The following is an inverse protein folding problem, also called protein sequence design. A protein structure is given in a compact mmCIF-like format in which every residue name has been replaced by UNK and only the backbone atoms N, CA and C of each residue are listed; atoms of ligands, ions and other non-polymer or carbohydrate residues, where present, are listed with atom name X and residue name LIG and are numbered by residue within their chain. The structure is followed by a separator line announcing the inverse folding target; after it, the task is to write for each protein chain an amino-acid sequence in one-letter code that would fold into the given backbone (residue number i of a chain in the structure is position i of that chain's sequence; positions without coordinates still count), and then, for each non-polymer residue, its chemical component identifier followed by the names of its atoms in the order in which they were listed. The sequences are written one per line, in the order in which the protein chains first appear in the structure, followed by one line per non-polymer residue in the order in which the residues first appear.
data_IF_420257335582
#
_entry.id   IF_420257335582
#
_cell.length_a   1.000
_cell.length_b   1.000
_cell.length_c   1.000
_cell.angle_alpha   90.00
_cell.angle_beta   90.00
_cell.angle_gamma   90.00
#
_symmetry.space_group_name_H-M   'P 1'
#
loop_
_entity.id
_entity.type
_entity.pdbx_description
1 polymer ?
#
# COMPACT_ATOMS: atom_id res chain seq x y z
N UNK A 1 -18.06 17.94 15.74
CA UNK A 1 -17.27 17.72 14.32
C UNK A 1 -17.88 16.51 13.12
N UNK A 2 -17.65 16.80 12.25
CA UNK A 2 -18.36 16.40 11.20
C UNK A 2 -17.21 15.51 10.14
N UNK A 3 -16.68 14.73 10.71
CA UNK A 3 -15.38 13.70 10.06
C UNK A 3 -16.57 13.26 8.95
N UNK A 4 -16.35 12.95 7.71
CA UNK A 4 -16.74 12.09 6.31
C UNK A 4 -16.25 11.16 6.28
N UNK A 5 -15.33 10.94 6.63
CA UNK A 5 -14.23 9.52 6.28
C UNK A 5 -13.12 10.07 5.96
N UNK A 6 -12.32 9.25 5.41
CA UNK A 6 -10.88 8.67 5.37
C UNK A 6 -10.27 9.64 3.83
N UNK A 7 -9.52 10.72 4.01
CA UNK A 7 -9.03 11.49 2.58
C UNK A 7 -7.92 11.13 2.43
N UNK A 8 -6.66 10.65 2.98
CA UNK A 8 -5.53 10.23 2.84
C UNK A 8 -4.51 9.23 3.70
N UNK A 9 -3.81 8.54 3.00
CA UNK A 9 -2.61 8.76 3.55
C UNK A 9 -1.56 8.45 2.55
N UNK A 10 -0.29 9.32 3.92
CA UNK A 10 0.70 9.57 3.11
C UNK A 10 1.57 8.79 3.69
N UNK A 11 2.53 8.40 2.91
CA UNK A 11 3.68 7.39 3.19
C UNK A 11 5.11 7.87 2.61
N UNK A 12 6.41 7.56 3.21
CA UNK A 12 7.53 8.44 2.83
C UNK A 12 8.01 7.23 2.67
N UNK A 13 8.91 7.42 1.08
CA UNK A 13 9.23 6.00 0.93
C UNK A 13 10.36 6.59 -0.16
N UNK A 14 11.42 5.69 -0.47
CA UNK A 14 12.74 5.89 -0.83
C UNK A 14 13.11 5.42 -2.59
N UNK A 15 11.99 5.18 -3.04
CA UNK A 15 11.94 4.90 -4.38
C UNK A 15 10.60 4.44 -4.81
N UNK A 16 10.02 5.98 -5.07
CA UNK A 16 8.76 6.21 -5.18
C UNK A 16 7.86 5.30 -6.51
N UNK A 17 8.75 5.68 -8.06
CA UNK A 17 8.90 5.23 -8.95
C UNK A 17 8.29 3.53 -8.65
N UNK A 18 9.59 2.58 -7.64
CA UNK A 18 8.93 1.46 -7.83
C UNK A 18 7.95 1.06 -6.53
N UNK A 19 7.86 1.68 -5.74
CA UNK A 19 6.96 1.66 -4.52
C UNK A 19 5.69 2.22 -5.22
N UNK A 20 5.51 3.06 -6.83
CA UNK A 20 3.75 3.20 -7.62
C UNK A 20 3.07 2.43 -8.17
N UNK A 21 4.53 1.65 -8.85
CA UNK A 21 4.38 0.33 -9.62
C UNK A 21 3.73 -0.74 -9.09
N UNK A 22 3.96 -1.01 -7.54
CA UNK A 22 3.78 -2.23 -6.47
C UNK A 22 1.90 -1.82 -6.25
N UNK A 23 1.95 -0.34 -6.21
CA UNK A 23 0.14 -0.27 -5.62
C UNK A 23 -0.26 -0.18 -7.06
N UNK A 24 -0.13 0.25 -8.32
CA UNK A 24 -0.42 0.34 -9.49
C UNK A 24 -0.56 -0.90 -10.26
N UNK A 25 0.63 -1.71 -10.39
CA UNK A 25 0.74 -2.71 -11.38
C UNK A 25 0.36 -3.87 -10.52
N UNK A 26 0.38 -4.44 -9.61
CA UNK A 26 0.27 -5.51 -8.68
C UNK A 26 -1.21 -5.11 -8.01
N UNK A 27 -1.57 -4.20 -7.33
CA UNK A 27 -3.16 -3.88 -6.93
C UNK A 27 -4.02 -3.63 -7.68
N UNK A 28 -3.33 -2.63 -8.93
CA UNK A 28 -4.78 -2.23 -9.84
C UNK A 28 -5.03 -1.05 -9.63
N UNK A 29 -4.35 -0.34 -8.60
CA UNK A 29 -4.50 1.25 -8.14
C UNK A 29 -4.17 1.82 -9.51
N UNK A 30 -4.76 3.23 -9.80
CA UNK A 30 -4.95 4.45 -10.55
C UNK A 30 -4.07 5.54 -9.83
N UNK A 31 -3.16 5.57 -10.94
CA UNK A 31 -2.09 6.89 -10.06
C UNK A 31 -2.82 8.01 -10.74
N UNK A 32 -2.56 9.21 -9.60
CA UNK A 32 -3.44 9.88 -9.64
C UNK A 32 -2.96 11.33 -10.42
N UNK A 33 -1.80 11.82 -9.59
CA UNK A 33 -0.87 12.82 -10.19
C UNK A 33 0.60 12.69 -9.16
N UNK A 34 1.49 13.36 -9.83
CA UNK A 34 2.28 13.42 -9.68
C UNK A 34 2.82 14.52 -9.80
N UNK A 35 3.51 14.99 -8.29
CA UNK A 35 4.08 16.87 -7.94
C UNK A 35 5.39 16.71 -8.39
N UNK A 36 6.32 17.51 -8.39
CA UNK A 36 7.82 17.88 -8.27
C UNK A 36 8.00 18.68 -7.25
N UNK A 37 9.70 18.67 -7.56
CA UNK A 37 9.96 19.90 -6.68
C UNK A 37 10.77 20.88 -7.73
N UNK A 38 10.88 22.27 -6.88
CA UNK A 38 11.67 23.07 -7.92
C UNK A 38 12.18 23.13 -8.93
N UNK A 39 13.64 22.14 -8.54
CA UNK A 39 14.33 21.72 -9.62
C UNK A 39 14.13 20.12 -10.46
N UNK A 40 12.33 20.36 -10.37
CA UNK A 40 11.84 19.02 -11.35
C UNK A 40 12.21 18.06 -11.34
N UNK A 41 12.40 17.81 -9.95
CA UNK A 41 12.57 15.94 -9.73
C UNK A 41 11.30 15.70 -8.86
N UNK A 42 11.42 14.29 -9.14
CA UNK A 42 10.13 13.89 -8.39
C UNK A 42 9.87 13.82 -7.01
N UNK A 43 8.59 14.56 -6.33
CA UNK A 43 8.79 15.05 -5.19
C UNK A 43 7.50 13.31 -4.52
N UNK A 44 6.65 13.79 -5.35
CA UNK A 44 5.43 12.33 -4.68
C UNK A 44 4.21 11.82 -6.10
N UNK A 45 3.82 10.72 -5.46
CA UNK A 45 2.76 10.15 -6.53
C UNK A 45 1.77 9.80 -5.91
N UNK A 46 0.48 10.37 -6.13
CA UNK A 46 -0.88 9.46 -5.33
C UNK A 46 -1.48 8.76 -6.59
N UNK A 47 -2.04 8.16 -5.43
CA UNK A 47 -2.26 6.77 -5.83
C UNK A 47 -3.31 6.96 -5.41
N UNK A 48 -4.56 6.21 -6.44
CA UNK A 48 -6.17 6.14 -5.68
C UNK A 48 -6.95 4.80 -5.09
N UNK A 49 -7.48 4.80 -4.14
CA UNK A 49 -7.49 3.67 -3.36
C UNK A 49 -8.95 3.40 -3.47
N UNK A 50 -9.39 2.30 -4.16
CA UNK A 50 -11.03 2.14 -4.75
C UNK A 50 -11.89 2.54 -3.75
N UNK A 51 -12.65 3.40 -3.82
CA UNK A 51 -13.87 3.74 -3.12
C UNK A 51 -13.41 4.49 -1.89
N UNK A 52 -12.34 4.91 -1.34
CA UNK A 52 -11.86 5.59 -0.34
C UNK A 52 -10.38 6.38 -0.45
N UNK A 53 -10.60 7.85 -0.63
CA UNK A 53 -9.73 8.70 -0.90
C UNK A 53 -7.98 7.85 -1.73
N UNK A 54 -6.68 8.73 -1.23
CA UNK A 54 -6.03 7.85 -1.97
C UNK A 54 -4.71 7.44 -0.77
N UNK A 55 -3.37 7.06 -1.63
CA UNK A 55 -2.29 7.08 -0.83
C UNK A 55 -1.39 7.98 -1.79
N UNK A 56 -0.21 8.88 -0.95
CA UNK A 56 0.23 9.84 -1.22
C UNK A 56 1.51 9.52 -1.03
N UNK A 57 2.51 8.61 -1.89
CA UNK A 57 4.29 8.40 -2.16
C UNK A 57 4.73 9.08 -2.15
N UNK A 58 5.50 9.91 -1.20
CA UNK A 58 6.22 11.04 -0.97
C UNK A 58 7.58 10.41 -1.06
N UNK A 59 8.80 10.53 -1.53
CA UNK A 59 10.07 10.52 -1.92
C UNK A 59 11.21 11.27 -0.85
N UNK A 60 11.93 10.43 -0.27
CA UNK A 60 12.73 11.19 0.95
C UNK A 60 13.86 10.34 0.82
N UNK A 61 15.10 10.92 1.41
CA UNK A 61 15.94 10.47 1.48
C UNK A 61 16.85 9.83 2.90
N UNK A 62 17.53 8.31 3.36
CA UNK A 62 17.75 7.95 4.22
C UNK A 62 17.22 6.76 4.63
N UNK A 63 17.44 5.72 5.75
CA UNK A 63 17.05 4.96 6.08
C UNK A 63 15.91 4.55 6.83
N UNK A 64 14.63 3.95 6.93
CA UNK A 64 13.57 3.76 7.78
C UNK A 64 14.14 3.42 9.29
N UNK A 65 13.37 4.16 10.05
CA UNK A 65 13.82 3.94 11.30
C UNK A 65 12.64 3.48 12.16
N UNK A 66 13.15 2.54 12.79
CA UNK A 66 14.32 1.06 12.74
C UNK A 66 13.92 -0.38 11.90
N UNK A 67 13.85 0.34 10.75
CA UNK A 67 12.89 -0.22 9.76
C UNK A 67 11.48 -0.53 9.44
N UNK A 68 11.00 -0.95 8.68
CA UNK A 68 9.91 -0.88 7.72
C UNK A 68 8.58 -1.07 8.15
N UNK A 69 8.60 -2.17 9.05
CA UNK A 69 7.91 -2.61 9.96
C UNK A 69 8.25 -3.59 10.99
N UNK A 70 7.50 -3.54 12.42
CA UNK A 70 7.91 -4.63 12.89
C UNK A 70 6.58 -4.73 14.17
N UNK A 71 6.74 -5.84 14.80
CA UNK A 71 5.69 -6.17 15.43
C UNK A 71 5.30 -6.04 16.70
N UNK A 72 4.60 -5.87 17.25
CA UNK A 72 4.90 -5.31 18.63
C UNK A 72 5.05 -3.64 19.16
N UNK A 73 5.06 -3.12 18.27
CA UNK A 73 5.83 -1.68 18.16
C UNK A 73 5.03 -1.05 18.02
N UNK A 74 4.30 0.21 19.13
CA UNK A 74 3.47 0.93 19.12
C UNK A 74 3.66 1.80 17.52
N UNK A 75 2.24 2.19 16.53
CA UNK A 75 2.87 2.63 15.45
C UNK A 75 1.72 2.23 14.68
N UNK A 76 1.98 2.49 13.35
CA UNK A 76 1.16 1.78 12.10
C UNK A 76 1.77 0.90 12.04
N UNK A 77 0.42 -0.17 11.99
CA UNK A 77 0.85 -1.84 11.44
C UNK A 77 0.96 -2.28 10.22
N UNK A 78 -0.23 -1.63 9.66
CA UNK A 78 -0.92 -1.98 8.20
C UNK A 78 -1.52 -1.22 7.57
N UNK A 79 -1.37 -1.16 6.25
CA UNK A 79 -2.61 -0.68 5.39
C UNK A 79 -3.01 -2.31 4.89
N UNK A 80 -4.55 -2.17 5.38
CA UNK A 80 -5.29 -3.40 4.70
C UNK A 80 -6.51 -2.79 3.77
N UNK A 81 -6.67 -3.65 2.98
CA UNK A 81 -7.39 -3.24 1.79
C UNK A 81 -8.55 -4.04 1.53
N UNK A 82 -9.62 -3.82 1.20
CA UNK A 82 -11.24 -4.49 1.40
C UNK A 82 -11.17 -5.42 -0.40
N UNK A 83 -11.40 -6.58 -0.10
CA UNK A 83 -11.84 -7.31 -1.39
C UNK A 83 -13.07 -7.97 -0.87
N UNK A 84 -13.66 -8.62 -2.38
CA UNK A 84 -14.59 -9.47 -1.88
C UNK A 84 -14.05 -11.09 -1.65
N UNK A 85 -14.95 -11.61 -0.86
CA UNK A 85 -14.40 -13.36 -1.12
C UNK A 85 -14.18 -13.93 -2.19
N UNK A 86 -14.76 -13.60 -3.01
CA UNK A 86 -15.11 -14.00 -4.48
C UNK A 86 -13.25 -13.56 -5.01
N UNK A 87 -12.69 -13.18 -4.54
CA UNK A 87 -11.65 -12.05 -5.51
C UNK A 87 -9.86 -12.73 -4.99
N UNK A 88 -10.22 -13.51 -3.43
CA UNK A 88 -9.19 -14.03 -2.97
C UNK A 88 -8.38 -14.74 -4.12
N UNK A 89 -8.89 -15.87 -4.43
CA UNK A 89 -8.34 -16.69 -5.49
C UNK A 89 -7.14 -15.68 -6.14
N UNK A 90 -7.77 -14.88 -7.43
CA UNK A 90 -7.02 -13.82 -8.33
C UNK A 90 -6.05 -12.62 -7.29
N UNK A 91 -5.89 -12.53 -6.02
CA UNK A 91 -5.09 -11.69 -5.43
C UNK A 91 -4.01 -12.49 -5.41
N UNK A 92 -3.95 -13.96 -5.00
CA UNK A 92 -3.01 -14.73 -4.42
C UNK A 92 -2.46 -14.58 -5.75
N UNK A 93 -2.94 -14.98 -7.25
CA UNK A 93 -2.19 -15.50 -8.23
C UNK A 93 -1.47 -14.36 -8.98
N UNK A 94 -2.13 -12.91 -8.28
CA UNK A 94 -1.24 -11.78 -8.84
C UNK A 94 -0.49 -11.73 -8.26
N UNK A 95 -0.09 -12.04 -6.94
CA UNK A 95 0.87 -11.65 -5.95
C UNK A 95 2.10 -13.29 -7.05
N UNK A 96 1.61 -13.98 -6.74
CA UNK A 96 2.44 -14.70 -7.13
C UNK A 96 3.21 -14.85 -8.79
N UNK A 97 1.93 -14.03 -9.43
CA UNK A 97 2.70 -13.50 -10.93
C UNK A 97 3.57 -12.39 -11.15
N UNK A 98 3.98 -11.49 -9.70
CA UNK A 98 4.31 -10.54 -9.44
C UNK A 98 5.63 -10.51 -8.89
N UNK A 99 5.87 -12.01 -8.15
CA UNK A 99 7.11 -12.46 -7.92
C UNK A 99 7.04 -11.86 -6.17
N UNK A 100 5.64 -11.49 -5.39
CA UNK A 100 5.52 -11.25 -4.05
C UNK A 100 5.22 -12.13 -3.61
N UNK A 101 5.97 -12.49 -2.51
CA UNK A 101 5.96 -13.84 -2.06
C UNK A 101 4.81 -13.33 -0.23
N UNK A 102 3.58 -14.31 -0.32
CA UNK A 102 2.82 -14.08 0.79
C UNK A 102 3.57 -14.32 2.68
N UNK A 103 2.96 -13.20 3.32
CA UNK A 103 4.05 -13.07 4.73
C UNK A 103 3.41 -14.35 5.48
N UNK A 104 1.97 -13.96 5.46
CA UNK A 104 1.05 -14.63 6.37
C UNK A 104 -0.05 -14.55 5.53
N UNK A 105 -1.27 -15.88 5.78
CA UNK A 105 -2.12 -16.11 5.27
C UNK A 105 -3.38 -16.32 6.85
N UNK A 106 -4.73 -15.99 6.95
CA UNK A 106 -5.91 -16.21 7.60
C UNK A 106 -7.48 -16.39 7.01
N UNK A 107 -7.99 -16.71 7.44
CA UNK A 107 -9.12 -17.79 6.90
C UNK A 107 -9.78 -16.14 5.34
N UNK A 108 -9.82 -15.05 6.25
CA UNK A 108 -10.15 -13.68 5.58
C UNK A 108 -9.02 -12.96 4.78
N UNK A 109 -7.85 -13.12 5.69
CA UNK A 109 -6.85 -11.92 5.06
C UNK A 109 -5.45 -12.58 4.51
N UNK A 110 -5.15 -11.97 3.36
CA UNK A 110 -3.70 -12.22 3.05
C UNK A 110 -2.73 -10.99 3.42
N UNK A 111 -1.47 -11.22 3.61
CA UNK A 111 -0.41 -10.46 4.17
C UNK A 111 0.93 -10.63 3.07
N UNK A 112 1.13 -9.17 2.46
CA UNK A 112 2.27 -9.34 1.93
C UNK A 112 3.18 -8.10 2.28
N UNK A 113 4.65 -7.61 1.99
CA UNK A 113 5.31 -6.21 2.07
C UNK A 113 5.14 -6.06 0.45
N UNK A 114 5.09 -3.93 0.92
CA UNK A 114 5.47 -3.80 -0.69
C UNK A 114 7.04 -3.51 -0.51
N UNK A 115 7.72 -2.39 -1.89
CA UNK A 115 8.94 -2.89 -2.03
C UNK A 115 9.50 -2.21 -1.19
N UNK A 116 9.17 -1.39 0.04
CA UNK A 116 10.17 -0.95 1.00
C UNK A 116 9.73 -0.87 2.59
N UNK A 117 8.80 -2.45 2.54
CA UNK A 117 9.00 -3.42 3.41
C UNK A 117 7.61 -3.00 4.24
N UNK A 118 7.14 -2.12 3.90
CA UNK A 118 5.57 -2.32 4.34
C UNK A 118 4.66 -3.33 4.54
N UNK A 119 4.13 -3.39 5.53
CA UNK A 119 2.98 -4.71 5.74
C UNK A 119 1.40 -3.98 4.86
N UNK A 120 1.06 -5.28 4.07
CA UNK A 120 0.06 -4.89 3.33
C UNK A 120 -0.97 -5.90 3.03
N UNK A 121 -2.58 -5.67 3.50
CA UNK A 121 -3.37 -6.55 4.22
C UNK A 121 -4.21 -6.86 2.80
N UNK A 122 -5.04 -7.31 1.99
CA UNK A 122 -6.29 -7.81 1.34
C UNK A 122 -7.13 -8.61 1.91
N UNK A 123 -8.14 -8.25 2.27
CA UNK A 123 -9.06 -8.69 3.35
C UNK A 123 -10.35 -8.69 2.97
N UNK A 124 -11.05 -10.06 3.47
CA UNK A 124 -12.55 -10.11 2.85
C UNK A 124 -13.36 -9.87 3.90
N UNK A 125 -12.75 -9.95 5.43
CA UNK A 125 -13.68 -10.10 6.29
C UNK A 125 -14.57 -9.00 6.74
N UNK A 126 -15.50 -9.15 7.54
CA UNK A 126 -15.91 -10.80 8.54
C UNK A 126 -17.02 -12.17 6.99
N UNK A 127 -16.50 -11.33 5.58
CA UNK A 127 -17.21 -12.31 5.16
C UNK A 127 -16.60 -13.74 4.91
N UNK A 128 -17.44 -14.74 5.42
CA UNK A 128 -16.99 -15.86 5.44
C UNK A 128 -16.90 -16.49 4.18
#
# INVERSE_FOLDING_TARGET
MDVQGFHHLAIQVREVEKVTAFYRDVLGFSELKRHHREDGSLRSIGVEVPGEGFLALEEVSGEPEPGPFRNERPGLFLLAFRIPKAGRAGVVEAFARAGVPLEHETRWTVYVRDPEGNRVALSHHPED
#
